data_IF_664770924064
#
_entry.id   IF_664770924064
#
_cell.length_a   1.000
_cell.length_b   1.000
_cell.length_c   1.000
_cell.angle_alpha   90.00
_cell.angle_beta   90.00
_cell.angle_gamma   90.00
#
_symmetry.space_group_name_H-M   'P 1'
#
loop_
_entity.id
_entity.type
_entity.pdbx_description
1 polymer ?
#
# COMPACT_ATOMS: atom_id res chain seq x y z
N UNK A 1 23.24 12.88 -3.41
CA UNK A 1 22.96 11.82 -4.40
C UNK A 1 21.33 11.43 -4.17
N UNK A 2 20.73 11.10 -4.70
CA UNK A 2 19.49 10.75 -4.79
C UNK A 2 18.81 9.78 -3.56
N UNK A 3 17.95 9.89 -2.99
CA UNK A 3 17.53 8.63 -1.99
C UNK A 3 16.71 7.18 -2.85
N UNK A 4 17.39 5.95 -2.92
CA UNK A 4 17.50 5.26 -3.80
C UNK A 4 16.75 3.63 -3.15
N UNK A 5 15.20 3.46 -3.23
CA UNK A 5 14.15 2.35 -2.98
C UNK A 5 14.48 1.41 -4.17
N UNK A 6 14.41 -0.19 -3.19
CA UNK A 6 14.33 -1.49 -3.89
C UNK A 6 12.43 -1.74 -3.23
N UNK A 7 11.43 -1.84 -4.20
CA UNK A 7 10.33 -2.25 -3.91
C UNK A 7 10.40 -3.55 -4.25
N UNK A 8 9.57 -3.65 -2.97
CA UNK A 8 9.31 -5.64 -3.29
C UNK A 8 7.75 -5.68 -3.24
N UNK A 9 7.35 -6.87 -3.66
CA UNK A 9 5.68 -7.44 -4.09
C UNK A 9 5.46 -5.66 -4.71
N UNK A 10 5.98 -5.40 -5.79
CA UNK A 10 5.93 -4.15 -5.93
C UNK A 10 4.13 -3.77 -6.67
N UNK A 11 3.64 -4.84 -7.03
CA UNK A 11 1.97 -4.45 -7.95
C UNK A 11 2.47 -3.55 -9.12
N UNK A 12 1.40 -2.97 -9.16
CA UNK A 12 1.60 -1.99 -10.44
C UNK A 12 2.48 -0.73 -10.11
N UNK A 13 2.78 -0.87 -8.92
CA UNK A 13 3.91 0.56 -8.66
C UNK A 13 3.06 1.28 -7.85
N UNK A 14 2.82 1.35 -7.40
CA UNK A 14 0.96 2.23 -6.18
C UNK A 14 2.35 3.10 -5.19
N UNK A 15 3.27 2.02 -4.70
CA UNK A 15 4.20 2.23 -3.88
C UNK A 15 5.35 3.35 -4.24
N UNK A 16 6.03 2.92 -5.42
CA UNK A 16 6.90 3.51 -6.30
C UNK A 16 6.36 4.81 -6.78
N UNK A 17 5.43 5.22 -7.01
CA UNK A 17 4.60 6.66 -7.60
C UNK A 17 4.66 7.18 -6.65
N UNK A 18 4.11 6.79 -5.05
CA UNK A 18 4.29 7.39 -4.04
C UNK A 18 6.03 8.04 -3.57
N UNK A 19 6.92 6.96 -3.82
CA UNK A 19 8.16 7.55 -3.20
C UNK A 19 8.72 8.03 -4.21
N UNK A 20 8.86 8.08 -5.82
CA UNK A 20 9.02 8.94 -6.53
C UNK A 20 8.50 10.21 -6.42
N UNK A 21 6.89 10.80 -5.67
CA UNK A 21 6.34 12.09 -5.57
C UNK A 21 7.11 12.38 -4.08
N UNK A 22 7.71 11.90 -3.35
CA UNK A 22 8.26 12.11 -2.33
C UNK A 22 9.41 12.56 -2.78
N UNK A 23 9.82 12.39 -3.73
CA UNK A 23 11.86 12.69 -4.47
C UNK A 23 12.68 11.45 -4.28
N UNK A 24 12.04 10.59 -4.10
CA UNK A 24 13.05 9.06 -4.18
C UNK A 24 13.18 9.10 -5.32
N UNK A 25 14.50 7.74 -5.85
CA UNK A 25 14.49 7.06 -7.00
C UNK A 25 14.52 5.41 -6.80
N UNK A 26 14.12 5.01 -7.48
CA UNK A 26 14.33 3.64 -7.64
C UNK A 26 15.58 2.68 -8.30
N UNK A 27 15.80 1.91 -7.71
CA UNK A 27 17.33 0.69 -7.96
C UNK A 27 16.64 -0.38 -8.31
N UNK A 28 14.87 -1.19 -7.97
CA UNK A 28 14.76 -1.75 -9.41
C UNK A 28 13.05 -1.87 -8.53
N UNK A 29 12.12 -2.42 -9.10
CA UNK A 29 11.19 -2.56 -8.69
C UNK A 29 10.86 -4.49 -9.26
N UNK A 30 10.25 -5.70 -8.03
CA UNK A 30 10.05 -6.77 -8.22
C UNK A 30 8.53 -6.83 -7.81
N UNK A 31 8.34 -7.81 -9.28
CA UNK A 31 6.91 -8.26 -9.28
C UNK A 31 6.70 -9.37 -10.10
N UNK A 32 5.65 -10.64 -9.42
CA UNK A 32 5.56 -12.07 -9.95
C UNK A 32 4.31 -12.03 -10.93
N UNK A 33 3.47 -11.20 -10.55
CA UNK A 33 2.22 -10.82 -11.65
C UNK A 33 2.28 -10.21 -12.86
N UNK A 34 2.69 -10.85 -13.72
CA UNK A 34 3.28 -10.47 -15.16
C UNK A 34 2.27 -8.80 -15.89
N UNK A 35 0.78 -9.19 -15.24
CA UNK A 35 -0.06 -8.24 -15.75
C UNK A 35 0.61 -6.46 -14.65
N UNK A 36 0.78 -6.82 -13.81
CA UNK A 36 1.03 -5.80 -12.75
C UNK A 36 2.52 -5.72 -12.71
N UNK A 37 3.58 -6.29 -13.64
CA UNK A 37 4.75 -5.75 -13.68
C UNK A 37 4.64 -5.13 -15.37
N UNK A 38 3.78 -5.28 -16.10
CA UNK A 38 3.35 -4.83 -17.25
C UNK A 38 3.39 -3.27 -17.27
N UNK A 39 1.91 -3.60 -16.17
CA UNK A 39 1.50 -1.64 -15.66
C UNK A 39 2.82 -0.83 -15.43
N UNK A 40 3.04 -2.03 -14.54
CA UNK A 40 4.77 -0.90 -13.61
C UNK A 40 5.94 -0.48 -14.64
N UNK A 41 5.65 -1.43 -15.69
CA UNK A 41 6.70 -0.58 -16.98
C UNK A 41 6.29 0.52 -17.60
N UNK A 42 4.64 -0.41 -17.98
CA UNK A 42 4.27 0.85 -19.36
C UNK A 42 4.93 2.17 -18.11
N UNK A 43 4.31 2.33 -16.78
CA UNK A 43 4.45 3.39 -16.32
C UNK A 43 5.78 4.28 -16.01
N UNK A 44 6.81 3.32 -16.39
CA UNK A 44 8.13 3.75 -16.97
C UNK A 44 8.89 3.59 -15.54
N UNK A 45 8.59 2.59 -14.65
CA UNK A 45 9.32 2.10 -13.55
C UNK A 45 10.41 1.05 -13.92
N UNK A 46 11.71 1.10 -13.31
CA UNK A 46 12.34 0.36 -13.40
C UNK A 46 12.24 -1.37 -12.93
N UNK A 47 11.28 -1.81 -13.85
CA UNK A 47 10.88 -3.54 -13.22
C UNK A 47 11.85 -4.81 -14.10
N UNK A 48 11.42 -5.44 -12.68
CA UNK A 48 12.39 -6.75 -12.86
C UNK A 48 11.01 -7.77 -12.76
N UNK A 49 10.70 -8.42 -14.09
CA UNK A 49 9.80 -9.37 -13.53
C UNK A 49 10.37 -10.83 -12.70
N UNK A 50 9.78 -11.23 -11.62
CA UNK A 50 10.31 -12.54 -11.06
C UNK A 50 9.39 -12.42 -9.63
N UNK A 51 9.89 -14.19 -9.03
CA UNK A 51 10.09 -13.93 -7.73
C UNK A 51 10.60 -13.08 -6.82
N UNK A 52 10.42 -12.44 -5.93
CA UNK A 52 11.32 -11.69 -4.79
C UNK A 52 12.23 -12.96 -4.30
N UNK A 53 12.07 -14.27 -4.37
CA UNK A 53 13.04 -15.20 -3.71
C UNK A 53 14.54 -15.85 -4.81
N UNK A 54 14.02 -15.35 -6.40
CA UNK A 54 15.06 -15.39 -7.47
C UNK A 54 16.24 -14.26 -7.16
N UNK A 55 17.22 -14.42 -6.60
CA UNK A 55 18.43 -13.74 -6.02
C UNK A 55 19.45 -13.30 -7.18
N UNK A 56 19.03 -13.78 -8.78
CA UNK A 56 19.11 -12.85 -9.67
C UNK A 56 18.60 -11.93 -10.28
N UNK A 57 17.27 -11.64 -9.14
CA UNK A 57 16.94 -9.95 -9.56
C UNK A 57 17.49 -8.75 -8.87
N UNK A 58 18.32 -9.20 -7.90
CA UNK A 58 19.49 -8.13 -7.06
C UNK A 58 20.67 -7.96 -7.41
N UNK A 59 21.03 -8.26 -8.79
CA UNK A 59 22.38 -8.64 -9.61
C UNK A 59 22.27 -6.58 -9.75
N UNK A 60 23.35 -6.21 -9.93
CA UNK A 60 23.00 -4.97 -10.41
C UNK A 60 22.67 -3.91 -10.04
N UNK A 61 22.06 -3.49 -8.88
CA UNK A 61 21.17 -2.90 -8.37
C UNK A 61 22.00 -1.71 -7.87
N UNK A 62 23.28 -1.63 -7.51
CA UNK A 62 23.78 -0.49 -6.80
C UNK A 62 23.53 -0.49 -5.54
N UNK A 63 23.71 1.09 -4.76
CA UNK A 63 23.34 1.31 -3.79
C UNK A 63 21.93 1.34 -3.50
N UNK A 64 21.32 0.95 -2.88
CA UNK A 64 20.13 0.85 -1.94
C UNK A 64 19.89 1.58 -0.73
N UNK A 65 19.44 2.96 -0.43
CA UNK A 65 19.12 2.99 0.95
C UNK A 65 17.71 2.82 1.30
N UNK A 66 16.85 2.23 1.33
CA UNK A 66 16.22 1.64 2.08
C UNK A 66 15.45 0.42 0.61
N UNK A 67 14.62 -0.57 1.48
CA UNK A 67 14.08 -1.99 0.92
C UNK A 67 12.53 -1.55 1.53
N UNK A 68 11.36 -0.67 0.16
CA UNK A 68 10.38 -1.09 0.45
C UNK A 68 9.96 -2.59 -0.03
N UNK A 69 8.63 -3.15 1.28
CA UNK A 69 7.83 -4.31 0.69
C UNK A 69 6.33 -4.24 1.01
N UNK A 70 5.53 -4.75 0.32
CA UNK A 70 3.80 -5.00 0.61
C UNK A 70 4.08 -7.05 0.24
N UNK A 71 4.48 -7.29 1.23
CA UNK A 71 4.05 -8.72 1.37
C UNK A 71 2.76 -9.52 1.49
N UNK A 72 2.39 -10.45 0.67
CA UNK A 72 0.92 -10.74 0.64
C UNK A 72 0.29 -10.47 1.81
N UNK A 73 -0.72 -10.47 1.66
CA UNK A 73 -1.67 -10.05 2.54
C UNK A 73 -2.93 -11.16 2.95
N UNK A 74 -2.79 -12.26 2.02
CA UNK A 74 -3.71 -12.79 1.83
C UNK A 74 -3.84 -14.12 2.83
N UNK A 75 -3.22 -14.62 3.58
CA UNK A 75 -2.99 -15.20 4.61
C UNK A 75 -3.67 -14.61 6.23
N UNK A 76 -3.60 -13.22 6.11
CA UNK A 76 -3.91 -12.38 7.35
C UNK A 76 -5.11 -11.62 6.85
N UNK A 77 -6.04 -11.14 5.61
CA UNK A 77 -6.70 -10.73 5.18
C UNK A 77 -8.60 -11.28 5.53
N UNK A 78 -9.40 -10.54 5.87
CA UNK A 78 -10.64 -10.88 6.33
C UNK A 78 -11.55 -11.15 4.98
N UNK A 79 -11.14 -10.77 3.79
CA UNK A 79 -11.75 -11.26 2.41
C UNK A 79 -11.76 -12.73 1.96
N UNK A 80 -10.60 -13.46 2.91
CA UNK A 80 -10.25 -14.30 2.62
C UNK A 80 -10.40 -16.03 3.63
N UNK A 81 -11.35 -15.72 4.57
CA UNK A 81 -11.23 -16.10 5.86
C UNK A 81 -11.91 -17.56 5.78
N UNK A 82 -12.22 -17.82 4.38
CA UNK A 82 -13.02 -19.42 3.74
C UNK A 82 -12.20 -20.47 3.33
N UNK A 83 -10.93 -19.86 3.00
CA UNK A 83 -9.58 -20.86 1.72
C UNK A 83 -8.58 -20.62 2.84
N UNK A 84 -8.32 -22.41 2.90
CA UNK A 84 -7.02 -22.61 3.59
C UNK A 84 -6.31 -21.95 4.84
N UNK A 85 -5.21 -22.67 5.20
CA UNK A 85 -4.35 -22.48 6.57
C UNK A 85 -4.65 -20.88 6.27
N UNK A 86 -4.04 -20.33 7.42
CA UNK A 86 -4.46 -19.21 7.66
C UNK A 86 -3.05 -18.65 8.58
N UNK A 87 -2.81 -17.61 8.29
CA UNK A 87 -1.58 -16.30 9.47
C UNK A 87 -0.50 -16.92 9.02
N UNK A 88 0.34 -17.54 10.11
CA UNK A 88 1.79 -17.89 9.95
C UNK A 88 1.57 -19.72 9.25
N UNK A 89 0.87 -20.47 9.26
CA UNK A 89 0.64 -21.62 8.68
C UNK A 89 0.63 -21.56 7.52
N UNK A 90 0.07 -20.60 6.94
CA UNK A 90 -0.30 -20.30 5.18
C UNK A 90 1.36 -19.77 4.87
N UNK A 91 1.62 -20.77 4.73
CA UNK A 91 3.73 -20.13 3.77
C UNK A 91 4.05 -19.86 2.37
N UNK A 92 2.73 -20.11 1.77
CA UNK A 92 2.59 -20.16 0.32
C UNK A 92 2.25 -18.61 0.09
N UNK A 93 1.01 -18.41 1.02
CA UNK A 93 0.58 -16.63 1.25
C UNK A 93 1.44 -15.52 2.42
N UNK A 94 1.99 -16.32 2.92
CA UNK A 94 2.78 -15.53 4.04
C UNK A 94 4.40 -14.90 3.37
N UNK A 95 4.37 -13.82 2.79
CA UNK A 95 5.52 -13.41 2.26
C UNK A 95 6.61 -12.10 3.14
N UNK A 96 5.78 -12.73 4.40
CA UNK A 96 7.28 -11.64 5.40
C UNK A 96 8.51 -12.69 5.46
N UNK A 97 8.54 -13.28 5.30
CA UNK A 97 9.93 -14.64 5.44
C UNK A 97 10.60 -14.15 4.46
N UNK A 98 10.11 -13.55 3.23
CA UNK A 98 10.85 -13.64 2.10
C UNK A 98 11.15 -12.24 1.80
N UNK A 99 10.73 -11.78 2.39
CA UNK A 99 10.88 -9.68 2.69
C UNK A 99 12.01 -9.67 3.88
N UNK A 100 12.16 -10.65 4.53
CA UNK A 100 13.03 -10.54 5.74
C UNK A 100 14.40 -10.80 5.41
N UNK A 101 14.53 -11.81 4.35
CA UNK A 101 15.64 -12.58 3.82
C UNK A 101 15.91 -11.53 2.78
N UNK A 102 15.40 -10.77 2.41
CA UNK A 102 15.65 -9.90 1.41
C UNK A 102 16.15 -8.89 2.19
N UNK A 103 15.89 -8.48 3.07
CA UNK A 103 16.33 -7.15 4.23
C UNK A 103 17.65 -7.92 4.65
N UNK A 104 17.82 -8.88 5.33
CA UNK A 104 18.80 -9.07 6.05
C UNK A 104 19.95 -9.35 4.32
N UNK A 105 19.80 -9.59 3.54
CA UNK A 105 20.68 -9.53 2.62
C UNK A 105 21.13 -8.25 1.95
N UNK A 106 20.15 -7.53 1.69
CA UNK A 106 20.65 -6.25 1.21
C UNK A 106 21.51 -5.08 1.67
N UNK A 107 20.81 -5.34 3.35
CA UNK A 107 21.05 -4.32 4.78
C UNK A 107 21.06 -2.97 4.12
N UNK A 108 19.77 -2.70 3.45
CA UNK A 108 19.65 -1.28 3.44
C UNK A 108 19.87 -0.36 4.90
N UNK A 109 20.32 0.92 4.83
CA UNK A 109 20.17 1.61 5.71
C UNK A 109 18.60 1.58 6.19
N UNK A 110 17.39 1.83 5.83
CA UNK A 110 16.28 1.82 6.02
C UNK A 110 15.11 0.77 5.31
N UNK A 111 14.27 0.10 6.26
CA UNK A 111 12.98 -0.55 5.67
C UNK A 111 12.05 -0.66 5.85
N UNK A 112 11.09 -0.32 5.01
CA UNK A 112 9.60 -0.13 5.04
C UNK A 112 8.72 -1.47 5.08
N UNK A 113 7.69 -1.66 5.35
CA UNK A 113 6.70 -2.33 5.17
C UNK A 113 5.22 -2.10 4.91
N UNK A 114 4.51 -2.71 4.27
CA UNK A 114 3.18 -2.44 4.42
C UNK A 114 2.19 -3.16 4.21
N UNK A 115 1.48 -4.19 5.42
CA UNK A 115 0.19 -4.65 5.43
C UNK A 115 -1.16 -4.74 5.73
N UNK A 116 -1.92 -5.44 6.06
CA UNK A 116 -3.25 -5.12 6.30
C UNK A 116 -3.24 -5.22 8.32
N UNK A 117 -4.19 -4.94 8.49
CA UNK A 117 -4.16 -4.64 10.48
C UNK A 117 -3.80 -6.44 10.84
N UNK A 118 -5.04 -6.92 10.36
CA UNK A 118 -4.79 -8.23 10.62
C UNK A 118 -3.59 -8.87 10.94
N UNK A 119 -2.46 -8.91 10.02
CA UNK A 119 -1.34 -9.29 10.04
C UNK A 119 -0.79 -8.46 11.26
N UNK A 120 -0.94 -7.53 12.19
CA UNK A 120 -0.42 -6.80 13.41
C UNK A 120 0.46 -8.30 14.61
N UNK A 121 -0.77 -8.89 14.77
CA UNK A 121 -0.11 -10.14 15.82
C UNK A 121 1.30 -10.58 15.15
N UNK A 122 0.98 -11.54 14.15
CA UNK A 122 2.40 -11.79 13.45
C UNK A 122 3.30 -10.82 13.23
N UNK A 123 3.03 -9.95 12.61
CA UNK A 123 4.46 -8.58 13.07
C UNK A 123 5.26 -8.49 13.89
N UNK A 124 4.09 -8.36 15.44
CA UNK A 124 4.33 -7.81 16.52
C UNK A 124 5.21 -8.94 17.41
N UNK A 125 5.37 -10.63 16.78
CA UNK A 125 5.95 -11.93 17.62
C UNK A 125 6.55 -12.12 16.56
N UNK A 126 6.66 -11.82 15.18
CA UNK A 126 7.71 -12.44 14.63
C UNK A 126 8.66 -11.57 13.74
N UNK A 127 7.71 -9.93 13.18
CA UNK A 127 8.84 -9.04 12.29
C UNK A 127 9.93 -8.29 13.20
N UNK A 128 8.75 -8.25 13.80
CA UNK A 128 9.75 -6.59 15.00
C UNK A 128 10.93 -7.42 15.54
N UNK A 129 11.09 -8.40 15.85
CA UNK A 129 12.09 -9.39 16.55
C UNK A 129 13.23 -9.27 15.61
N UNK A 130 13.19 -9.94 14.47
CA UNK A 130 13.92 -10.01 13.67
C UNK A 130 14.45 -8.42 13.12
N UNK A 131 13.53 -7.98 13.03
CA UNK A 131 14.11 -6.50 12.68
C UNK A 131 15.14 -5.71 13.39
N UNK A 132 14.91 -5.91 14.88
CA UNK A 132 15.21 -5.54 15.47
C UNK A 132 17.06 -5.98 15.99
N UNK A 133 17.11 -7.38 15.21
CA UNK A 133 18.57 -7.48 15.29
C UNK A 133 18.86 -7.00 14.03
N UNK A 134 18.99 -6.24 13.44
CA UNK A 134 19.19 -5.51 12.44
C UNK A 134 19.16 -3.98 12.26
N UNK A 135 18.38 -3.35 13.30
CA UNK A 135 18.33 -2.19 13.48
C UNK A 135 18.46 -1.75 14.77
N UNK A 136 18.52 -0.60 14.79
CA UNK A 136 18.72 -0.07 16.33
C UNK A 136 17.25 0.42 16.68
N UNK A 137 15.98 1.10 15.45
CA UNK A 137 15.31 1.34 15.60
C UNK A 137 13.88 0.76 15.03
N UNK A 138 12.91 0.45 15.37
CA UNK A 138 11.71 0.11 14.45
C UNK A 138 10.64 0.52 15.35
N UNK A 139 9.30 0.53 14.35
CA UNK A 139 8.39 1.04 14.61
C UNK A 139 7.25 0.54 13.63
N UNK A 140 5.75 0.53 14.35
CA UNK A 140 4.75 0.08 13.37
C UNK A 140 3.90 0.93 13.44
N UNK A 141 3.53 1.57 12.84
CA UNK A 141 2.44 2.88 12.68
C UNK A 141 0.86 2.01 12.37
N UNK A 142 -0.44 2.39 12.93
CA UNK A 142 -1.44 2.00 11.84
C UNK A 142 -2.17 3.16 11.52
N UNK A 143 -2.26 3.63 10.23
CA UNK A 143 -2.89 4.31 9.28
C UNK A 143 -3.56 4.52 8.72
N UNK A 144 -4.36 5.32 8.52
CA UNK A 144 -5.97 5.17 7.92
C UNK A 144 -5.49 6.44 6.76
N UNK A 145 -5.98 5.84 5.35
CA UNK A 145 -5.47 6.84 4.07
C UNK A 145 -6.11 8.09 4.09
N UNK A 146 -7.64 7.91 4.91
CA UNK A 146 -8.18 9.10 4.41
C UNK A 146 -7.53 10.13 5.25
N UNK A 147 -7.05 9.88 6.29
CA UNK A 147 -6.00 10.97 7.18
C UNK A 147 -5.01 11.58 6.11
N UNK A 148 -4.67 11.41 5.51
CA UNK A 148 -3.55 11.64 4.71
C UNK A 148 -4.15 12.12 3.15
N UNK A 149 -5.40 12.13 2.71
CA UNK A 149 -5.91 12.64 1.88
C UNK A 149 -6.71 12.17 0.95
N UNK A 150 -6.32 10.66 0.75
CA UNK A 150 -6.78 9.94 0.61
C UNK A 150 -8.23 10.10 0.51
N UNK A 151 -9.36 9.83 -0.40
CA UNK A 151 -10.55 9.72 -0.82
C UNK A 151 -11.24 8.46 -0.30
N UNK A 152 -10.48 7.56 0.56
CA UNK A 152 -10.98 6.11 0.95
C UNK A 152 -10.80 5.75 2.53
N UNK A 153 -11.42 5.41 2.66
CA UNK A 153 -11.43 4.65 4.49
C UNK A 153 -10.09 3.45 4.05
N UNK A 154 -8.94 3.12 4.40
CA UNK A 154 -8.26 2.03 3.94
C UNK A 154 -7.22 2.27 4.96
N UNK A 155 -7.29 1.57 6.25
CA UNK A 155 -6.02 1.30 7.61
C UNK A 155 -5.13 -0.09 7.08
N UNK A 156 -4.06 0.13 7.32
CA UNK A 156 -2.82 -0.55 7.00
C UNK A 156 -1.97 -0.26 7.84
N UNK A 157 -0.92 -1.28 7.89
CA UNK A 157 -0.19 -0.92 9.46
C UNK A 157 1.38 -0.65 8.19
N UNK A 158 1.83 -0.15 9.05
CA UNK A 158 3.41 0.43 8.18
C UNK A 158 4.65 -0.13 9.20
N UNK A 159 5.27 -1.12 8.90
CA UNK A 159 6.28 -1.33 9.94
C UNK A 159 7.92 -0.20 9.04
N UNK A 160 8.50 0.27 10.08
CA UNK A 160 9.53 0.87 9.61
C UNK A 160 10.74 0.91 10.30
N UNK A 161 11.91 0.38 9.77
CA UNK A 161 13.30 0.26 10.76
C UNK A 161 14.35 0.91 10.21
N UNK A 162 15.10 0.97 10.60
CA UNK A 162 16.17 1.97 10.48
C UNK A 162 17.00 2.77 11.64
N UNK A 163 18.32 3.22 11.50
CA UNK A 163 19.05 4.26 12.08
C UNK A 163 19.00 4.75 13.43
N UNK A 164 17.24 5.51 13.11
CA UNK A 164 16.96 6.11 14.40
C UNK A 164 15.70 5.86 14.30
N UNK A 165 15.36 6.38 15.54
CA UNK A 165 13.38 6.38 15.45
C UNK A 165 12.19 7.30 14.97
N UNK A 166 11.53 6.97 14.11
CA UNK A 166 11.35 7.94 13.08
C UNK A 166 9.62 7.75 13.87
N UNK A 167 8.56 8.87 14.54
CA UNK A 167 7.54 8.68 15.05
C UNK A 167 6.60 8.63 13.12
N UNK A 168 5.34 8.17 14.42
CA UNK A 168 4.38 8.39 13.26
C UNK A 168 4.10 9.65 12.30
N UNK A 169 3.94 10.10 11.28
CA UNK A 169 2.96 10.85 10.42
C UNK A 169 2.03 11.63 10.96
N UNK A 170 2.13 12.59 11.10
CA UNK A 170 0.96 13.60 11.47
C UNK A 170 -0.43 13.48 10.62
N UNK A 171 -1.25 13.23 10.91
CA UNK A 171 -2.70 13.49 9.72
C UNK A 171 -2.66 14.92 9.25
N UNK A 172 -2.60 14.64 7.92
CA UNK A 172 -2.58 16.05 6.99
C UNK A 172 -4.08 16.44 7.05
N UNK A 173 -5.17 15.88 7.01
CA UNK A 173 -6.67 15.75 6.86
C UNK A 173 -7.30 15.34 7.70
N UNK A 174 -8.65 15.68 8.59
CA UNK A 174 -8.95 15.47 9.95
C UNK A 174 -10.55 15.17 9.25
N UNK A 175 -11.82 14.68 10.39
CA UNK A 175 -12.86 14.84 10.44
C UNK A 175 -13.48 16.41 9.93
N UNK A 176 -14.81 16.09 9.39
CA UNK A 176 -15.24 17.36 9.15
C UNK A 176 -15.31 18.65 9.93
N UNK A 177 -15.84 17.89 10.77
CA UNK A 177 -15.86 18.58 12.39
C UNK A 177 -14.96 19.44 13.03
N UNK A 178 -13.51 18.56 12.51
CA UNK A 178 -12.56 19.33 13.62
C UNK A 178 -11.51 19.99 12.79
N UNK A 179 -12.12 20.03 11.58
CA UNK A 179 -10.93 20.85 9.91
C UNK A 179 -10.93 22.17 10.53
N UNK A 180 -11.98 23.36 11.41
CA UNK A 180 -12.35 24.70 11.66
C UNK A 180 -11.26 24.20 12.67
N UNK A 181 -11.19 24.07 13.45
CA UNK A 181 -10.71 23.67 14.96
C UNK A 181 -9.20 23.47 14.95
N UNK A 182 -8.69 22.57 14.11
CA UNK A 182 -7.59 22.11 13.73
C UNK A 182 -6.42 22.71 12.96
N UNK A 183 -7.47 24.06 12.12
CA UNK A 183 -6.96 24.94 10.87
C UNK A 183 -6.28 23.33 9.43
N UNK A 184 -6.95 22.42 10.10
CA UNK A 184 -6.33 21.10 8.72
C UNK A 184 -7.49 21.09 7.84
N UNK A 185 -7.11 20.63 6.58
CA UNK A 185 -8.34 19.99 5.35
C UNK A 185 -9.03 19.14 5.94
N UNK A 186 -10.26 18.78 5.98
CA UNK A 186 -11.79 17.71 5.99
C UNK A 186 -10.82 16.86 5.09
N UNK A 187 -11.40 15.67 5.84
CA UNK A 187 -10.92 14.29 4.61
C UNK A 187 -11.75 14.65 3.55
N UNK A 188 -11.31 13.80 2.63
CA UNK A 188 -11.39 14.02 0.80
C UNK A 188 -12.64 13.07 0.71
N UNK A 189 -13.85 13.32 0.30
CA UNK A 189 -15.18 12.60 0.22
C UNK A 189 -15.00 11.52 -1.35
N UNK A 190 -15.98 10.60 -1.41
CA UNK A 190 -16.14 10.13 -2.77
C UNK A 190 -16.52 11.79 -3.80
N UNK A 191 -17.43 12.81 -3.44
CA UNK A 191 -17.71 13.89 -4.23
C UNK A 191 -16.87 14.62 -4.68
N UNK A 192 -15.88 14.75 -4.04
CA UNK A 192 -14.64 15.38 -4.61
C UNK A 192 -13.97 14.72 -5.23
N UNK A 193 -13.56 13.39 -5.21
CA UNK A 193 -12.52 12.42 -6.33
C UNK A 193 -13.81 12.14 -7.58
N UNK A 194 -15.07 12.09 -7.57
CA UNK A 194 -15.43 11.16 -8.64
C UNK A 194 -17.50 12.53 -8.53
N UNK A 195 -17.81 13.39 -8.29
CA UNK A 195 -18.41 14.08 -8.42
C UNK A 195 -20.05 13.69 -8.12
N UNK A 196 -19.76 12.30 -7.18
CA UNK A 196 -20.40 11.39 -7.00
C UNK A 196 -21.27 12.13 -5.72
N UNK A 197 -23.08 11.78 -5.68
CA UNK A 197 -23.64 12.72 -4.36
C UNK A 197 -23.09 12.21 -3.10
N UNK A 198 -22.07 11.20 -2.47
CA UNK A 198 -22.05 11.18 -1.32
C UNK A 198 -20.63 12.31 -0.27
N UNK A 199 -20.84 12.20 0.58
CA UNK A 199 -19.95 13.32 1.35
C UNK A 199 -19.33 12.60 2.41
N UNK A 200 -18.48 11.20 1.99
CA UNK A 200 -17.86 10.77 2.42
C UNK A 200 -16.53 9.90 2.31
N UNK A 201 -15.36 9.67 2.43
CA UNK A 201 -14.48 8.84 2.15
C UNK A 201 -15.37 7.58 2.08
N UNK A 202 -14.63 6.67 0.29
CA UNK A 202 -15.44 5.20 0.16
C UNK A 202 -15.14 4.35 1.34
N UNK A 203 -15.19 3.16 1.27
CA UNK A 203 -14.58 2.02 1.61
C UNK A 203 -13.52 1.43 1.12
N UNK A 204 -12.64 0.47 1.59
CA UNK A 204 -11.27 0.68 0.80
C UNK A 204 -12.26 -0.37 -0.35
N UNK A 205 -11.27 -0.38 -1.19
CA UNK A 205 -10.85 -0.44 -2.44
C UNK A 205 -10.37 -2.15 -2.60
N UNK A 206 -11.28 -2.81 -3.11
CA UNK A 206 -10.93 -4.41 -2.58
C UNK A 206 -10.15 -4.80 -4.29
N UNK A 207 -9.69 -6.06 -4.16
CA UNK A 207 -9.48 -7.08 -5.50
C UNK A 207 -10.06 -7.71 -6.20
N UNK A 208 -11.51 -7.94 -5.52
CA UNK A 208 -12.27 -8.80 -6.02
C UNK A 208 -14.02 -7.62 -6.55
N UNK A 209 -13.86 -6.97 -6.65
CA UNK A 209 -14.82 -6.38 -6.74
C UNK A 209 -15.54 -6.35 -8.14
N UNK A 210 -14.52 -7.31 -9.27
CA UNK A 210 -14.95 -8.02 -10.14
C UNK A 210 -16.12 -8.57 -10.37
N UNK A 211 -15.98 -9.71 -9.50
CA UNK A 211 -16.48 -10.80 -9.15
C UNK A 211 -18.39 -10.95 -8.59
N UNK A 212 -18.57 -9.49 -9.40
CA UNK A 212 -20.33 -9.70 -9.80
C UNK A 212 -21.20 -10.72 -8.72
N UNK A 213 -20.68 -10.50 -7.55
CA UNK A 213 -21.86 -11.32 -6.42
C UNK A 213 -22.79 -10.63 -6.15
N UNK A 214 -23.87 -11.00 -6.26
CA UNK A 214 -24.78 -9.79 -6.03
C UNK A 214 -24.53 -8.98 -5.02
N UNK A 215 -24.81 -7.45 -4.32
CA UNK A 215 -24.54 -6.88 -3.28
C UNK A 215 -25.38 -8.06 -2.24
N UNK A 216 -24.96 -8.67 -1.76
CA UNK A 216 -25.54 -9.96 -0.26
C UNK A 216 -26.18 -8.02 0.68
N UNK A 217 -27.04 -7.71 0.83
CA UNK A 217 -27.21 -6.74 1.73
C UNK A 217 -26.80 -6.71 3.11
N UNK A 218 -26.59 -7.87 3.83
CA UNK A 218 -26.57 -8.73 5.22
C UNK A 218 -25.05 -8.48 5.35
N UNK A 219 -24.11 -8.96 4.07
CA UNK A 219 -22.62 -9.33 4.22
C UNK A 219 -22.07 -7.93 4.52
N UNK A 220 -22.41 -7.02 3.28
CA UNK A 220 -22.09 -5.44 3.56
C UNK A 220 -22.29 -4.82 5.12
N UNK A 221 -23.62 -4.71 5.31
CA UNK A 221 -23.94 -4.53 6.86
C UNK A 221 -23.08 -4.61 7.34
N UNK A 222 -22.64 -6.28 7.90
CA UNK A 222 -21.52 -6.48 8.86
C UNK A 222 -20.13 -5.97 8.14
N UNK A 223 -19.28 -5.03 7.03
CA UNK A 223 -18.43 -4.51 6.71
C UNK A 223 -18.86 -3.08 7.36
N UNK A 224 -19.11 -2.84 8.62
CA UNK A 224 -19.55 -1.14 8.65
C UNK A 224 -20.40 -0.35 8.03
N UNK A 225 -21.57 -0.59 7.85
CA UNK A 225 -22.50 0.12 7.61
C UNK A 225 -22.55 0.82 6.03
N UNK A 226 -21.59 -0.19 5.47
CA UNK A 226 -20.89 0.36 4.00
C UNK A 226 -22.08 0.37 2.58
N UNK A 227 -22.78 -0.27 2.87
CA UNK A 227 -24.27 -0.68 2.03
C UNK A 227 -24.52 -0.09 0.85
N UNK A 228 -23.55 1.37 0.79
CA UNK A 228 -24.18 2.60 -0.34
C UNK A 228 -22.76 2.87 -0.92
N UNK A 229 -21.52 2.31 -1.09
CA UNK A 229 -20.57 2.82 -0.87
C UNK A 229 -19.59 2.27 -2.76
N UNK A 230 -19.88 1.31 -2.82
CA UNK A 230 -19.38 0.67 -4.04
C UNK A 230 -20.36 0.61 -5.16
N UNK A 231 -21.73 0.97 -4.68
CA UNK A 231 -23.24 1.13 -5.98
C UNK A 231 -23.21 2.06 -5.71
N UNK A 232 -22.60 3.38 -6.62
CA UNK A 232 -22.99 4.72 -7.15
C UNK A 232 -24.72 4.18 -7.78
N UNK A 233 -25.48 5.44 -6.64
CA UNK A 233 -26.63 5.53 -7.44
C UNK A 233 -27.07 6.95 -8.40
N UNK A 234 -26.87 6.29 -9.58
CA UNK A 234 -27.71 7.21 -10.44
C UNK A 234 -28.80 6.71 -10.93
N UNK A 235 -29.83 7.59 -10.54
CA UNK A 235 -31.62 7.71 -11.27
C UNK A 235 -31.97 6.23 -10.95
N UNK A 236 -31.59 5.97 -9.42
CA UNK A 236 -32.32 4.95 -9.19
C UNK A 236 -31.56 3.43 -9.24
N UNK A 237 -30.63 3.70 -10.16
CA UNK A 237 -29.96 2.34 -10.46
C UNK A 237 -28.58 2.26 -9.89
N UNK A 238 -28.02 0.66 -9.09
CA UNK A 238 -26.77 1.02 -8.40
C UNK A 238 -25.89 0.65 -9.47
N UNK A 239 -24.95 1.34 -9.92
CA UNK A 239 -23.71 1.46 -10.54
C UNK A 239 -22.58 0.76 -9.49
N UNK A 240 -21.97 0.14 -10.22
CA UNK A 240 -20.55 -0.72 -10.16
C UNK A 240 -19.57 0.68 -9.97
N UNK A 241 -18.26 1.26 -9.34
CA UNK A 241 -17.28 1.79 -9.78
C UNK A 241 -16.30 0.80 -10.55
N UNK A 242 -16.16 1.68 -11.99
CA UNK A 242 -15.25 0.93 -12.63
C UNK A 242 -13.71 1.16 -12.69
N UNK A 243 -12.90 0.66 -13.10
CA UNK A 243 -11.61 0.26 -13.11
C UNK A 243 -10.84 1.50 -12.74
N UNK A 244 -11.32 3.10 -13.60
CA UNK A 244 -10.73 4.33 -13.49
C UNK A 244 -11.16 4.85 -12.49
N UNK A 245 -12.56 4.91 -11.77
CA UNK A 245 -13.02 5.08 -10.64
C UNK A 245 -12.76 4.76 -9.49
N UNK A 246 -11.91 3.43 -9.18
CA UNK A 246 -11.11 2.99 -8.50
C UNK A 246 -9.74 3.17 -7.86
N UNK A 247 -9.16 3.54 -9.44
CA UNK A 247 -7.83 4.03 -9.41
C UNK A 247 -7.82 5.42 -8.49
N UNK A 248 -8.75 6.67 -9.02
CA UNK A 248 -9.31 8.04 -8.84
C UNK A 248 -9.38 7.84 -6.98
N UNK A 249 -10.17 6.88 -6.33
CA UNK A 249 -10.25 6.40 -4.84
C UNK A 249 -8.85 5.77 -4.52
N UNK A 250 -8.43 5.65 -5.31
CA UNK A 250 -6.64 5.06 -4.53
C UNK A 250 -5.73 5.80 -5.02
N UNK A 251 -5.94 7.18 -5.45
CA UNK A 251 -4.86 8.49 -5.64
C UNK A 251 -3.96 8.13 -6.74
N UNK A 252 -4.28 6.99 -7.85
CA UNK A 252 -3.56 7.20 -8.98
C UNK A 252 -3.64 8.32 -10.25
N UNK A 253 -3.20 8.95 -10.82
CA UNK A 253 -3.44 9.26 -12.10
C UNK A 253 -4.58 8.72 -12.84
N UNK A 254 -5.01 9.37 -13.66
CA UNK A 254 -6.24 9.31 -14.74
C UNK A 254 -6.05 7.97 -15.71
N UNK A 255 -4.67 8.54 -16.23
CA UNK A 255 -3.95 7.70 -17.48
C UNK A 255 -3.14 6.28 -17.08
N UNK A 256 -2.83 6.30 -15.79
CA UNK A 256 -2.10 5.07 -15.32
C UNK A 256 -2.71 3.91 -15.86
N UNK A 257 -1.14 3.23 -16.52
CA UNK A 257 -1.29 2.12 -17.38
C UNK A 257 -1.40 1.11 -16.96
N UNK A 258 -3.06 0.68 -16.14
CA UNK A 258 -3.28 -0.31 -15.92
C UNK A 258 -4.15 -1.40 -16.72
N UNK A 259 -3.29 -2.56 -17.22
CA UNK A 259 -3.61 -3.33 -18.05
C UNK A 259 -3.79 -4.89 -18.07
N UNK A 260 -4.16 -5.47 -18.55
CA UNK A 260 -4.82 -6.61 -18.58
C UNK A 260 -6.67 -7.21 -18.97
N UNK A 261 -6.90 -7.90 -18.32
CA UNK A 261 -7.87 -8.41 -18.35
C UNK A 261 -8.67 -7.48 -16.86
N UNK A 262 -10.20 -7.28 -17.38
CA UNK A 262 -10.57 -6.57 -16.27
C UNK A 262 -10.40 -6.95 -14.93
N UNK A 263 -10.89 -8.08 -15.02
CA UNK A 263 -10.49 -8.87 -13.26
C UNK A 263 -8.95 -8.45 -12.81
N UNK A 264 -7.66 -8.20 -13.38
CA UNK A 264 -6.69 -7.55 -13.72
C UNK A 264 -6.36 -6.60 -13.14
N UNK A 265 -6.99 -5.93 -13.98
CA UNK A 265 -6.96 -4.50 -13.73
C UNK A 265 -7.43 -3.93 -12.20
N UNK A 266 -8.45 -4.11 -11.85
CA UNK A 266 -9.27 -4.53 -10.27
C UNK A 266 -8.33 -4.74 -9.33
N UNK A 267 -7.46 -6.03 -9.91
CA UNK A 267 -6.53 -6.42 -8.69
C UNK A 267 -5.47 -5.88 -8.52
N UNK A 268 -4.83 -5.27 -9.50
CA UNK A 268 -3.56 -4.26 -9.17
C UNK A 268 -4.28 -3.01 -8.51
N UNK A 269 -5.35 -2.27 -8.96
CA UNK A 269 -5.77 -1.16 -8.09
C UNK A 269 -6.08 -1.76 -6.92
N UNK A 270 -6.87 -2.57 -6.18
CA UNK A 270 -6.94 -2.83 -5.03
C UNK A 270 -5.85 -3.72 -4.36
N UNK A 271 -5.27 -4.05 -4.34
CA UNK A 271 -4.00 -4.53 -4.22
C UNK A 271 -2.84 -3.27 -3.42
N UNK A 272 -2.85 -2.34 -4.36
CA UNK A 272 -2.28 -0.98 -4.52
C UNK A 272 -2.01 -0.27 -3.26
N UNK A 273 -0.98 0.12 -2.31
CA UNK A 273 -0.79 1.33 -1.60
C UNK A 273 -1.30 2.84 -2.15
N UNK A 274 -2.26 3.63 -1.84
CA UNK A 274 -2.53 4.66 -2.45
C UNK A 274 -0.91 5.49 -2.74
N UNK A 275 -0.68 5.40 -3.84
CA UNK A 275 0.38 6.64 -3.82
C UNK A 275 0.38 7.50 -2.81
N UNK A 276 -0.62 8.41 -2.32
CA UNK A 276 -0.57 9.82 -1.88
C UNK A 276 -0.47 9.02 -0.26
N UNK A 277 -0.53 8.08 0.33
CA UNK A 277 -0.21 7.44 1.51
C UNK A 277 1.40 7.26 1.57
N UNK A 278 1.60 6.55 0.55
CA UNK A 278 2.90 5.93 0.32
C UNK A 278 4.23 7.36 0.26
N UNK A 279 3.49 8.14 -0.30
CA UNK A 279 4.31 9.91 -0.23
C UNK A 279 4.75 9.93 0.98
N UNK A 280 3.77 10.05 1.93
CA UNK A 280 3.44 10.16 3.01
C UNK A 280 4.71 9.84 4.08
N UNK A 281 5.12 8.32 4.05
CA UNK A 281 5.88 7.19 5.01
C UNK A 281 7.18 7.61 4.26
N UNK A 282 7.29 7.71 3.00
CA UNK A 282 8.47 7.67 2.29
C UNK A 282 9.15 9.30 2.34
N UNK A 283 8.31 10.34 2.30
CA UNK A 283 9.02 11.54 2.85
C UNK A 283 9.49 11.38 4.45
N UNK A 284 8.60 10.55 5.42
CA UNK A 284 9.34 10.60 7.00
C UNK A 284 10.58 9.83 6.99
N UNK A 285 10.89 9.13 6.14
CA UNK A 285 11.99 8.50 6.40
C UNK A 285 13.27 9.16 5.64
N UNK A 286 12.66 9.24 4.51
CA UNK A 286 13.91 10.58 3.93
C UNK A 286 14.77 11.75 4.92
N UNK A 287 13.22 12.72 5.50
CA UNK A 287 13.87 13.63 6.42
C UNK A 287 14.51 12.99 7.13
N UNK A 288 14.18 11.75 8.12
CA UNK A 288 15.03 11.53 9.14
C UNK A 288 16.13 11.05 8.38
N UNK A 289 16.19 10.61 7.64
CA UNK A 289 17.87 10.01 6.93
C UNK A 289 18.72 11.21 6.60
N UNK A 290 18.04 12.71 6.01
CA UNK A 290 18.78 13.80 5.76
C UNK A 290 19.56 14.33 7.05
N UNK A 291 18.93 13.61 8.60
CA UNK A 291 19.35 14.54 9.17
C UNK A 291 20.33 13.89 10.40
N UNK A 292 21.08 12.54 9.20
CA UNK A 292 21.54 11.76 9.70
C UNK A 292 23.34 11.79 8.64
N UNK A 293 24.86 11.69 9.31
CA UNK A 293 25.31 11.47 9.12
C UNK A 293 25.62 10.74 7.51
N UNK A 294 26.42 11.19 6.64
CA UNK A 294 26.26 9.56 6.09
C UNK A 294 27.36 9.27 6.13
N UNK A 295 27.49 7.58 6.00
CA UNK A 295 28.46 6.57 5.69
C UNK A 295 29.36 7.06 5.09
N UNK A 296 30.78 7.17 5.34
CA UNK A 296 31.89 7.82 4.53
C UNK A 296 32.22 6.68 2.91
#
# INVERSE_FOLDING_TARGET
>A
MAFRILDLFAGAGGAALGAHLAGAEHAALIEYDAWAARAATAAGWPMRLGDVRDLRLYDRLGAVDAVWGSPPCQAWSVAHQHEGPKGADDTERNGWPWYLDVVRRIRPRWCMAENVKGALPYVTATVIPALRALYPAVAVWTLNARDYGVPQSRTRIFVVAGPVAISQPRPTHVPPEQAAILGLPRWRTMRDALGVPYDRPSPAVLTNEYKGRPLDPKWWAKLNNASDALAIATNGARKRLDVSECAILQTFPLDYPFGGTVEARYRQVGNAVPPRLARVIVAAVMDADLSLPRPA
#
